data_IF_900070943179
#
_entry.id   IF_900070943179
#
_cell.length_a   1.000
_cell.length_b   1.000
_cell.length_c   1.000
_cell.angle_alpha   90.00
_cell.angle_beta   90.00
_cell.angle_gamma   90.00
#
_symmetry.space_group_name_H-M   'P 1'
#
loop_
_entity.id
_entity.type
_entity.pdbx_description
1 polymer ?
#
# COMPACT_ATOMS: atom_id res chain seq x y z
N UNK A 1 6.89 33.41 -22.59
CA UNK A 1 7.19 32.07 -21.92
C UNK A 1 6.32 31.65 -20.98
N UNK A 2 5.30 30.80 -21.35
CA UNK A 2 4.68 29.75 -19.81
C UNK A 2 5.37 28.77 -19.00
N UNK A 3 5.42 29.19 -18.25
CA UNK A 3 5.92 27.96 -17.04
C UNK A 3 4.98 27.03 -16.34
N UNK A 4 4.18 26.27 -17.08
CA UNK A 4 3.29 25.66 -16.68
C UNK A 4 4.16 25.05 -15.49
N UNK A 5 3.37 25.16 -14.57
CA UNK A 5 3.46 24.39 -13.14
C UNK A 5 3.33 23.03 -12.85
N UNK A 6 4.28 22.46 -12.94
CA UNK A 6 4.45 21.23 -12.71
C UNK A 6 3.31 20.18 -11.55
N UNK A 7 2.57 21.05 -10.55
CA UNK A 7 2.87 20.93 -9.34
C UNK A 7 1.04 20.30 -9.41
N UNK A 8 0.52 20.68 -10.52
CA UNK A 8 -1.27 20.38 -11.07
C UNK A 8 -0.84 18.47 -11.00
N UNK A 9 -0.50 17.80 -11.63
CA UNK A 9 -0.32 16.58 -12.18
C UNK A 9 -0.28 15.79 -10.62
N UNK A 10 -1.12 14.98 -10.20
CA UNK A 10 -0.89 14.01 -9.03
C UNK A 10 0.65 13.45 -9.39
N UNK A 11 1.52 13.00 -8.80
CA UNK A 11 2.36 12.04 -8.89
C UNK A 11 2.39 11.23 -9.61
N UNK A 12 3.44 10.58 -10.76
CA UNK A 12 2.98 9.95 -11.39
C UNK A 12 2.95 8.17 -10.76
N UNK A 13 2.10 7.04 -11.15
CA UNK A 13 2.37 5.72 -10.26
C UNK A 13 3.52 5.23 -10.60
N UNK A 14 4.03 4.68 -9.89
CA UNK A 14 4.93 3.26 -10.26
C UNK A 14 4.81 2.51 -10.93
N UNK A 15 5.18 1.98 -11.65
CA UNK A 15 5.71 1.23 -12.38
C UNK A 15 4.57 -0.34 -12.26
N UNK A 16 5.10 -0.59 -11.00
CA UNK A 16 4.68 -1.44 -10.49
C UNK A 16 3.04 -1.60 -10.17
N UNK A 17 2.71 -0.55 -9.41
CA UNK A 17 1.12 -0.16 -9.04
C UNK A 17 0.68 0.45 -10.45
N UNK A 18 1.16 0.90 -11.64
CA UNK A 18 0.11 1.55 -12.66
C UNK A 18 0.37 -0.43 -13.08
N UNK A 19 1.02 -1.14 -13.67
CA UNK A 19 0.46 -2.84 -14.01
C UNK A 19 -0.25 -3.18 -13.42
N UNK A 20 -0.21 -3.20 -11.95
CA UNK A 20 -1.41 -3.87 -11.04
C UNK A 20 -2.87 -3.53 -11.29
N UNK A 21 -2.81 -1.65 -11.09
CA UNK A 21 -3.90 -1.26 -12.01
C UNK A 21 -4.43 -1.58 -13.08
N UNK A 22 -3.70 -1.92 -14.09
CA UNK A 22 -4.27 -2.47 -15.47
C UNK A 22 -4.62 -3.70 -15.30
N UNK A 23 -4.21 -5.02 -14.92
CA UNK A 23 -4.15 -6.10 -14.95
C UNK A 23 -5.13 -6.77 -14.44
N UNK A 24 -5.07 -6.54 -12.61
CA UNK A 24 -5.49 -7.13 -11.69
C UNK A 24 -7.17 -7.48 -11.58
N UNK A 25 -7.90 -6.04 -12.22
CA UNK A 25 -9.34 -6.00 -12.11
C UNK A 25 -9.47 -6.92 -13.32
N UNK A 26 -9.19 -7.62 -14.47
CA UNK A 26 -9.53 -8.52 -15.23
C UNK A 26 -9.28 -10.14 -14.35
N UNK A 27 -7.87 -9.83 -13.74
CA UNK A 27 -7.71 -11.24 -13.71
C UNK A 27 -8.83 -11.76 -12.28
N UNK A 28 -9.32 -10.44 -11.26
CA UNK A 28 -9.99 -10.85 -10.47
C UNK A 28 -11.99 -11.15 -11.29
N UNK A 29 -11.94 -10.34 -12.15
CA UNK A 29 -13.18 -10.90 -12.71
C UNK A 29 -13.22 -12.65 -13.08
N UNK A 30 -11.96 -12.96 -13.44
CA UNK A 30 -11.84 -14.28 -13.68
C UNK A 30 -11.63 -15.45 -12.61
N UNK A 31 -11.44 -14.83 -11.83
CA UNK A 31 -10.79 -15.74 -10.22
C UNK A 31 -12.62 -15.76 -9.62
N UNK A 32 -12.92 -14.30 -9.36
CA UNK A 32 -14.25 -14.19 -8.58
C UNK A 32 -15.19 -15.59 -8.59
N UNK A 33 -15.47 -15.93 -9.60
CA UNK A 33 -16.83 -16.93 -9.95
C UNK A 33 -16.05 -18.67 -9.59
N UNK A 34 -15.11 -18.77 -9.08
CA UNK A 34 -14.09 -19.94 -9.19
C UNK A 34 -14.05 -19.40 -7.72
N UNK A 35 -14.35 -18.59 -6.89
CA UNK A 35 -14.02 -18.42 -5.09
C UNK A 35 -12.36 -17.81 -4.73
N UNK A 36 -12.02 -17.28 -6.15
CA UNK A 36 -10.87 -16.39 -5.69
C UNK A 36 -11.03 -14.95 -6.21
N UNK A 37 -9.89 -14.24 -5.58
CA UNK A 37 -9.78 -12.96 -5.39
C UNK A 37 -8.41 -12.09 -5.98
N UNK A 38 -8.25 -11.41 -6.57
CA UNK A 38 -7.18 -10.57 -7.27
C UNK A 38 -7.23 -9.17 -6.74
N UNK A 39 -8.51 -8.35 -6.31
CA UNK A 39 -9.14 -7.15 -5.77
C UNK A 39 -9.48 -7.38 -4.39
N UNK A 40 -9.71 -6.64 -3.27
CA UNK A 40 -10.52 -6.67 -2.37
C UNK A 40 -10.63 -5.22 -1.61
N UNK A 41 -11.84 -4.84 -0.51
CA UNK A 41 -11.54 -3.69 -0.31
C UNK A 41 -11.13 -3.81 0.69
N UNK A 42 -10.55 -2.61 0.87
CA UNK A 42 -9.57 -1.43 2.05
C UNK A 42 -9.90 -2.10 3.46
N UNK A 43 -9.73 -2.84 4.16
CA UNK A 43 -10.40 -2.81 5.51
C UNK A 43 -10.16 -1.60 6.91
N UNK A 44 -10.96 -0.56 7.23
CA UNK A 44 -11.02 0.32 7.64
C UNK A 44 -9.66 0.33 8.99
N UNK A 45 -9.95 -1.25 10.26
CA UNK A 45 -8.74 -0.97 10.86
C UNK A 45 -7.60 -1.42 10.27
N UNK A 46 -7.14 -1.03 9.01
CA UNK A 46 -5.76 -1.33 8.54
C UNK A 46 -5.25 0.72 8.51
N UNK A 47 -5.95 1.03 9.16
CA UNK A 47 -5.66 2.54 8.33
C UNK A 47 -4.62 2.93 9.43
N UNK A 48 -3.68 3.83 8.89
CA UNK A 48 -2.94 3.92 9.85
C UNK A 48 -2.72 5.66 9.88
N UNK A 49 -3.33 6.65 9.21
CA UNK A 49 -3.28 7.72 9.08
C UNK A 49 -3.22 8.56 7.50
N UNK A 50 -3.29 9.64 7.89
CA UNK A 50 -3.21 10.30 6.40
C UNK A 50 -2.00 11.25 6.25
N UNK A 51 -0.78 10.99 5.79
CA UNK A 51 0.45 11.70 5.71
C UNK A 51 0.28 13.13 4.94
N UNK A 52 0.97 14.06 5.88
CA UNK A 52 0.68 15.62 4.97
C UNK A 52 1.74 15.51 3.86
N UNK A 53 1.94 14.66 2.78
CA UNK A 53 2.76 14.89 2.27
C UNK A 53 2.51 14.55 0.43
N UNK A 54 3.17 15.06 -0.81
CA UNK A 54 2.96 14.70 -1.97
C UNK A 54 3.35 12.89 -1.84
N UNK A 55 3.18 12.05 -2.97
CA UNK A 55 2.81 10.38 -3.13
C UNK A 55 4.48 10.22 -3.56
N UNK A 56 5.41 11.28 -3.93
CA UNK A 56 6.60 11.53 -4.44
C UNK A 56 7.87 11.06 -3.35
N UNK A 57 7.16 12.15 -2.45
CA UNK A 57 7.76 12.42 -1.34
C UNK A 57 7.73 11.22 -0.50
N UNK A 58 6.49 10.81 0.10
CA UNK A 58 6.03 9.94 0.97
C UNK A 58 6.89 8.24 0.63
N UNK A 59 7.02 8.27 -1.24
CA UNK A 59 7.48 6.99 -1.59
C UNK A 59 9.06 7.13 -1.41
N UNK A 60 9.45 8.26 -1.06
CA UNK A 60 11.32 8.42 -0.77
C UNK A 60 11.24 8.09 0.83
N UNK A 61 9.99 8.47 1.39
CA UNK A 61 10.61 7.92 3.09
C UNK A 61 10.23 6.58 3.11
N UNK A 62 9.22 5.94 2.67
CA UNK A 62 9.25 4.52 2.22
C UNK A 62 10.16 3.72 1.86
N UNK A 63 10.96 4.33 0.82
CA UNK A 63 12.45 3.48 0.87
C UNK A 63 13.68 3.77 1.89
N UNK A 64 13.75 4.96 2.07
CA UNK A 64 13.95 5.12 3.56
C UNK A 64 14.21 4.16 4.68
N UNK A 65 12.94 3.94 4.78
CA UNK A 65 12.12 3.23 5.97
C UNK A 65 12.95 1.62 5.78
N UNK A 66 12.94 1.62 4.35
CA UNK A 66 13.73 -0.08 4.18
C UNK A 66 12.47 -0.82 3.81
N UNK A 67 11.25 0.07 2.90
CA UNK A 67 10.26 -0.67 1.87
C UNK A 67 10.57 -0.75 0.20
N UNK A 68 10.13 -1.55 0.18
CA UNK A 68 10.05 -2.02 -1.46
C UNK A 68 8.63 -2.56 -2.15
N UNK A 69 8.54 -1.87 -3.31
CA UNK A 69 7.51 -2.18 -3.77
C UNK A 69 6.94 -3.52 -3.95
N UNK A 70 5.42 -3.93 -3.78
CA UNK A 70 4.37 -5.29 -3.26
C UNK A 70 4.39 -5.81 -4.85
N UNK A 71 4.84 -6.44 -6.13
CA UNK A 71 4.00 -7.15 -7.04
C UNK A 71 2.57 -8.18 -6.81
N UNK A 72 3.25 -9.09 -5.77
CA UNK A 72 2.27 -10.00 -5.81
C UNK A 72 1.50 -9.22 -3.79
N UNK A 73 0.19 -8.88 -4.74
CA UNK A 73 -0.53 -8.46 -3.25
C UNK A 73 -1.82 -8.04 -4.46
N UNK A 74 -3.35 -8.48 -3.51
CA UNK A 74 -4.28 -7.81 -4.24
C UNK A 74 -4.47 -6.21 -4.20
N UNK A 75 -5.36 -5.63 -5.56
CA UNK A 75 -5.51 -4.33 -5.93
C UNK A 75 -6.15 -3.59 -4.56
N UNK A 76 -5.90 -2.60 -3.87
CA UNK A 76 -6.73 -2.88 -2.98
C UNK A 76 -7.89 -1.57 -3.13
N UNK A 77 -8.86 -1.68 -2.85
CA UNK A 77 -10.00 -0.34 -3.37
C UNK A 77 -10.63 0.17 -2.04
N UNK A 78 -10.74 1.56 -1.45
CA UNK A 78 -10.84 2.06 -1.03
C UNK A 78 -12.75 2.14 -0.82
N UNK A 79 -13.49 2.77 0.21
CA UNK A 79 -14.72 2.39 0.20
C UNK A 79 -15.49 3.05 -0.88
N UNK A 80 -14.85 4.39 -1.23
CA UNK A 80 -15.23 5.44 -1.98
C UNK A 80 -14.92 4.63 -3.46
N UNK A 81 -14.30 3.80 -3.88
CA UNK A 81 -14.41 3.14 -4.91
C UNK A 81 -12.50 3.54 -5.86
N UNK A 82 -11.70 4.40 -4.88
CA UNK A 82 -10.50 4.90 -5.09
C UNK A 82 -9.57 3.46 -5.08
N UNK A 83 -9.14 3.15 -6.33
CA UNK A 83 -7.82 2.01 -6.34
C UNK A 83 -6.58 2.49 -5.93
N UNK A 84 -6.06 1.41 -4.92
CA UNK A 84 -4.91 2.05 -4.16
C UNK A 84 -3.61 2.48 -5.26
N UNK A 85 -3.14 3.62 -5.15
CA UNK A 85 -1.68 4.49 -5.50
C UNK A 85 -0.13 3.86 -5.49
N UNK A 86 -0.26 2.45 -4.36
CA UNK A 86 0.78 2.41 -4.22
C UNK A 86 0.67 0.84 -2.84
N UNK A 87 1.31 0.12 -3.31
CA UNK A 87 1.60 -1.60 -2.84
C UNK A 87 2.90 -1.64 -1.80
N UNK A 88 3.32 -1.59 -0.59
CA UNK A 88 4.68 -1.47 -0.37
C UNK A 88 4.92 -2.49 0.79
N UNK A 89 6.05 -3.13 0.91
CA UNK A 89 6.58 -4.42 2.06
C UNK A 89 7.99 -3.99 2.28
N UNK A 90 7.65 -4.07 3.60
CA UNK A 90 8.91 -3.88 4.82
C UNK A 90 9.36 -5.20 5.37
N UNK A 91 10.49 -6.29 5.04
CA UNK A 91 10.55 -7.13 5.66
C UNK A 91 12.28 -7.41 6.45
N UNK A 92 12.46 -7.97 7.17
CA UNK A 92 13.64 -8.00 8.02
C UNK A 92 14.60 -8.40 7.27
N UNK A 93 14.01 -9.48 6.76
CA UNK A 93 15.36 -10.35 5.45
C UNK A 93 14.67 -10.82 4.14
N UNK A 94 15.18 -10.70 3.53
CA UNK A 94 14.13 -11.39 2.11
C UNK A 94 13.44 -12.51 2.19
N UNK A 95 13.71 -13.61 2.87
CA UNK A 95 13.00 -14.79 3.40
C UNK A 95 12.45 -14.56 5.43
N UNK A 96 12.16 -13.07 5.76
CA UNK A 96 11.43 -13.40 6.62
C UNK A 96 9.97 -14.45 6.13
N UNK A 97 9.46 -14.76 7.77
CA UNK A 97 8.41 -15.38 7.78
C UNK A 97 7.24 -14.32 7.58
N UNK A 98 7.16 -13.20 7.57
CA UNK A 98 6.46 -11.95 8.28
C UNK A 98 6.63 -10.48 7.01
N UNK A 99 5.55 -10.48 6.93
CA UNK A 99 5.74 -8.50 5.91
C UNK A 99 5.03 -7.70 6.93
N UNK A 100 5.39 -6.30 6.85
CA UNK A 100 4.93 -5.23 6.92
C UNK A 100 4.67 -4.60 5.89
N UNK A 101 3.14 -4.82 5.51
CA UNK A 101 2.15 -4.30 3.89
C UNK A 101 1.73 -2.96 4.65
N UNK A 102 1.72 -2.19 3.28
CA UNK A 102 1.50 -1.09 3.34
C UNK A 102 0.65 -0.60 2.15
N UNK A 103 -0.51 -0.45 2.32
CA UNK A 103 -1.73 -0.30 1.04
C UNK A 103 -1.62 1.89 0.99
N UNK A 104 -1.02 2.46 0.12
CA UNK A 104 -1.57 4.24 -0.44
C UNK A 104 -2.52 4.21 -1.33
N UNK A 105 -3.47 5.40 -0.87
CA UNK A 105 -4.40 5.92 -1.43
C UNK A 105 -4.06 7.36 -1.79
N UNK A 106 -4.76 8.26 -2.92
CA UNK A 106 -4.38 9.34 -3.08
C UNK A 106 -5.91 10.43 -2.53
N UNK A 107 -5.08 10.78 -1.16
CA UNK A 107 -5.93 12.04 -0.34
C UNK A 107 -5.76 13.11 -0.81
N UNK A 108 -5.37 13.37 -2.00
CA UNK A 108 -5.20 15.04 -2.91
C UNK A 108 -3.52 14.81 -3.23
N UNK A 109 -3.65 16.52 -3.77
CA UNK A 109 -2.09 16.45 -4.11
C UNK A 109 -0.98 16.22 -3.22
N UNK A 110 -1.47 16.86 -1.87
CA UNK A 110 -0.45 16.54 -1.07
C UNK A 110 -0.41 15.81 0.57
N UNK A 111 -1.32 14.69 0.11
CA UNK A 111 -1.90 13.88 1.17
C UNK A 111 -2.19 12.84 0.45
N UNK A 112 -1.34 11.70 1.38
CA UNK A 112 -1.51 10.09 1.07
C UNK A 112 -2.37 9.58 2.20
N UNK A 113 -3.34 9.02 1.91
CA UNK A 113 -3.64 7.78 2.91
C UNK A 113 -3.08 6.52 3.00
N UNK A 114 -2.90 5.93 4.56
CA UNK A 114 -1.79 5.02 4.60
C UNK A 114 -2.25 4.06 5.13
N UNK A 115 -2.61 2.84 4.57
CA UNK A 115 -2.92 1.91 5.30
C UNK A 115 -2.06 0.48 5.54
N UNK A 116 -2.06 -0.54 6.19
CA UNK A 116 -1.27 -1.34 6.74
C UNK A 116 -1.63 -2.35 7.73
N UNK A 117 -1.03 -3.19 7.24
CA UNK A 117 -1.31 -4.80 8.40
C UNK A 117 0.02 -5.63 8.59
N UNK A 118 0.49 -6.68 9.22
CA UNK A 118 1.23 -7.53 9.12
C UNK A 118 0.59 -9.13 8.17
N UNK A 119 1.18 -9.66 8.04
CA UNK A 119 1.57 -10.67 6.93
C UNK A 119 1.81 -11.47 7.25
N UNK A 120 1.82 -12.82 6.68
CA UNK A 120 2.78 -13.54 5.51
C UNK A 120 3.45 -12.96 4.87
N UNK A 121 5.17 -13.28 4.53
CA UNK A 121 5.96 -13.21 3.28
C UNK A 121 5.34 -13.68 2.25
N UNK A 122 5.10 -13.44 0.82
CA UNK A 122 4.51 -13.58 -0.33
C UNK A 122 5.62 -14.47 -0.86
N UNK A 123 7.29 -14.04 -0.61
CA UNK A 123 7.95 -14.80 -1.12
C UNK A 123 8.37 -16.23 -0.34
N UNK A 124 8.08 -16.28 1.00
CA UNK A 124 8.47 -17.45 1.64
C UNK A 124 6.92 -18.46 1.86
N UNK A 125 6.09 -17.90 2.21
CA UNK A 125 5.05 -18.12 2.24
C UNK A 125 3.40 -17.76 1.36
N UNK A 126 3.41 -18.10 0.17
CA UNK A 126 2.64 -17.55 -0.72
C UNK A 126 1.29 -17.64 -0.98
N UNK A 127 0.96 -19.33 -0.04
CA UNK A 127 -0.46 -19.72 -0.18
C UNK A 127 -1.07 -19.02 1.16
N UNK A 128 -0.29 -18.83 2.20
CA UNK A 128 -0.92 -18.65 3.54
C UNK A 128 -0.96 -16.47 3.28
N UNK A 129 -0.02 -16.41 2.73
CA UNK A 129 0.02 -14.37 2.36
C UNK A 129 -1.75 -14.50 1.31
N UNK A 130 -1.96 -14.97 0.50
CA UNK A 130 -3.42 -15.40 -0.61
C UNK A 130 -4.28 -15.41 0.11
N UNK A 131 -4.20 -16.78 1.01
CA UNK A 131 -5.51 -16.90 1.81
C UNK A 131 -5.28 -16.07 3.31
N UNK A 132 -4.72 -14.74 3.03
CA UNK A 132 -4.81 -13.78 4.88
C UNK A 132 -4.96 -14.23 6.05
N UNK A 133 -3.93 -15.68 6.21
CA UNK A 133 -3.64 -16.19 7.25
C UNK A 133 -2.78 -15.24 7.89
N UNK A 134 -3.21 -15.18 9.37
CA UNK A 134 -2.25 -14.43 10.39
C UNK A 134 -2.16 -13.04 9.82
N UNK A 135 -3.55 -12.29 9.28
CA UNK A 135 -3.77 -10.93 9.04
C UNK A 135 -3.65 -10.36 10.29
N UNK A 136 -2.65 -9.50 10.46
CA UNK A 136 -2.27 -8.56 12.01
C UNK A 136 -2.83 -6.98 11.29
N UNK A 137 -3.90 -6.29 11.83
CA UNK A 137 -4.45 -4.97 11.34
C UNK A 137 -3.55 -4.06 12.22
N UNK A 138 -4.18 -4.45 13.48
CA UNK A 138 -3.37 -3.74 14.74
C UNK A 138 -1.84 -3.48 14.93
N UNK A 139 -1.37 -5.02 15.07
CA UNK A 139 0.38 -4.70 15.30
C UNK A 139 1.30 -4.15 13.76
N UNK A 140 0.47 -4.09 12.76
CA UNK A 140 0.43 -3.48 11.02
C UNK A 140 0.41 -2.09 11.46
N UNK A 141 -0.58 -1.63 12.19
CA UNK A 141 -0.63 0.03 12.16
C UNK A 141 0.06 0.27 13.13
N UNK A 142 0.35 -0.06 14.47
CA UNK A 142 1.11 0.60 15.32
C UNK A 142 2.45 0.29 14.95
N UNK A 143 3.07 -0.69 13.97
CA UNK A 143 4.13 -1.05 13.50
C UNK A 143 4.73 0.07 12.66
N UNK A 144 3.09 0.66 11.51
CA UNK A 144 3.59 1.53 10.42
C UNK A 144 3.77 2.78 11.17
N UNK A 145 3.06 3.35 12.19
CA UNK A 145 2.88 4.76 13.18
C UNK A 145 4.27 4.77 13.71
N UNK A 146 4.56 4.01 14.65
CA UNK A 146 5.95 4.22 15.23
C UNK A 146 7.27 4.26 14.30
N UNK A 147 7.48 3.66 12.72
CA UNK A 147 8.25 3.73 12.01
C UNK A 147 8.27 5.15 11.39
N UNK A 148 6.88 5.50 10.61
CA UNK A 148 6.41 7.34 10.90
C UNK A 148 7.13 8.21 11.50
N UNK A 149 6.89 7.85 12.75
CA UNK A 149 7.57 8.81 13.77
C UNK A 149 8.84 8.58 14.42
N UNK A 150 9.59 7.52 13.90
CA UNK A 150 10.87 7.59 13.99
C UNK A 150 11.83 8.22 13.15
N UNK A 151 11.21 8.39 11.97
CA UNK A 151 11.56 9.48 10.86
C UNK A 151 11.15 10.63 10.31
N UNK A 152 10.55 11.08 11.91
CA UNK A 152 9.91 12.53 11.42
C UNK A 152 9.03 12.46 10.61
N UNK A 153 8.29 11.40 9.86
CA UNK A 153 6.74 11.54 9.02
C UNK A 153 5.99 11.93 9.89
N UNK A 154 5.20 13.27 9.36
CA UNK A 154 4.44 13.90 10.09
C UNK A 154 2.77 13.15 9.79
N UNK A 155 1.91 12.73 11.11
CA UNK A 155 0.54 11.93 10.13
C UNK A 155 -0.43 12.57 11.00
N UNK A 156 -1.77 12.42 10.46
CA UNK A 156 -2.83 12.26 11.22
C UNK A 156 -3.59 11.19 11.51
N UNK A 157 -4.16 10.76 12.23
CA UNK A 157 -5.25 9.81 12.99
C UNK A 157 -6.71 10.54 13.00
N UNK A 158 -7.36 11.30 12.10
CA UNK A 158 -8.73 11.39 11.76
C UNK A 158 -10.03 10.44 11.42
#
# INVERSE_FOLDING_TARGET
MATTDDRDEPPELDLTTRVRRRVLPTVHRIKEPLGGFAQCIQHPDEYVGTVQRDRRAFRADLEAMAFAPEPIAALKVHEDGRRSAGSWVRRRSPLASWQLHVALFDGGTDAVEVFAHREYSWLRHPYRHYTGEGWDTTGGVERMRSLLSAHGVPFRTE
#
